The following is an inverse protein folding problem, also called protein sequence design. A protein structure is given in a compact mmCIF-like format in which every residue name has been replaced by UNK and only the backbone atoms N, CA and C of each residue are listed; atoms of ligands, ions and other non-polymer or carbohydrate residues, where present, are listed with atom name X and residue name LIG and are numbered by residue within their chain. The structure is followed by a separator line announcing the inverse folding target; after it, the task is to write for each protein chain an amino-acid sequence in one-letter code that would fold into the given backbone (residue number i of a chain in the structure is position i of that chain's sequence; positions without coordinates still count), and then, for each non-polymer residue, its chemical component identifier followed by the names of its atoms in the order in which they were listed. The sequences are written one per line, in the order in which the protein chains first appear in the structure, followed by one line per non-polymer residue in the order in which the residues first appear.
data_IF_336035241866
#
_entry.id   IF_336035241866
#
_cell.length_a   1.000
_cell.length_b   1.000
_cell.length_c   1.000
_cell.angle_alpha   90.00
_cell.angle_beta   90.00
_cell.angle_gamma   90.00
#
_symmetry.space_group_name_H-M   'P 1'
#
loop_
_entity.id
_entity.type
_entity.pdbx_description
1 polymer ?
#
# COMPACT_ATOMS: atom_id res chain seq x y z
N UNK A 1 30.46 3.40 16.30
CA UNK A 1 29.67 3.88 15.42
C UNK A 1 28.22 3.28 15.86
N UNK A 2 28.08 3.75 17.05
CA UNK A 2 26.96 2.59 18.65
C UNK A 2 25.77 2.85 17.78
N UNK A 3 25.03 2.45 17.09
CA UNK A 3 23.24 2.29 16.57
C UNK A 3 22.56 1.98 17.83
N UNK A 4 22.99 2.78 18.67
CA UNK A 4 21.28 3.17 19.59
C UNK A 4 19.61 3.14 18.67
N UNK A 5 19.65 2.09 18.68
CA UNK A 5 18.56 1.83 18.19
C UNK A 5 17.13 1.70 18.69
N UNK A 6 16.57 2.94 18.32
CA UNK A 6 15.21 3.98 18.44
C UNK A 6 14.39 2.55 19.28
N UNK A 7 14.34 2.50 20.59
CA UNK A 7 13.31 2.28 21.83
C UNK A 7 12.08 2.79 20.98
N UNK A 8 11.54 2.02 20.36
CA UNK A 8 9.78 2.38 19.99
C UNK A 8 9.29 1.31 20.43
N UNK A 9 8.62 1.27 21.78
CA UNK A 9 7.50 0.75 21.92
C UNK A 9 7.43 -0.61 22.76
N UNK A 10 7.71 -0.98 23.55
CA UNK A 10 7.47 -1.67 24.38
C UNK A 10 6.24 -2.08 25.45
N UNK A 11 5.39 -2.29 25.05
CA UNK A 11 3.95 -2.04 25.92
C UNK A 11 2.87 -1.77 25.45
N UNK A 12 2.53 -1.87 24.02
CA UNK A 12 1.34 -1.13 23.14
C UNK A 12 0.64 -2.83 23.05
N UNK A 13 -0.51 -2.89 23.77
CA UNK A 13 -1.44 -3.65 23.57
C UNK A 13 -2.80 -3.21 22.43
N UNK A 14 -2.97 -4.66 22.02
CA UNK A 14 -3.82 -4.32 20.55
C UNK A 14 -5.41 -4.06 21.54
N UNK A 15 -6.63 -4.17 20.91
CA UNK A 15 -8.15 -4.11 21.55
C UNK A 15 -8.14 -5.50 22.20
N UNK A 16 -7.57 -6.73 21.93
CA UNK A 16 -7.90 -8.02 22.70
C UNK A 16 -6.61 -8.07 24.10
N UNK A 17 -6.18 -6.87 24.46
CA UNK A 17 -4.65 -6.84 25.16
C UNK A 17 -3.94 -8.03 24.79
N UNK A 18 -3.60 -7.86 23.53
CA UNK A 18 -1.90 -8.42 23.70
C UNK A 18 -0.64 -7.82 23.31
N UNK A 19 0.32 -7.74 23.58
CA UNK A 19 1.49 -7.28 23.14
C UNK A 19 1.90 -7.25 21.68
N UNK A 20 1.59 -6.00 21.17
CA UNK A 20 2.21 -5.88 20.21
C UNK A 20 3.15 -5.31 19.68
N UNK A 21 4.52 -5.24 18.54
CA UNK A 21 5.10 -4.02 18.23
C UNK A 21 4.40 -2.93 17.66
N UNK A 22 3.63 -2.35 18.08
CA UNK A 22 3.44 -1.30 17.21
C UNK A 22 4.27 -0.77 15.99
N UNK A 23 4.54 -1.21 15.44
CA UNK A 23 5.53 -0.29 14.01
C UNK A 23 4.33 0.46 13.44
N UNK A 24 4.66 1.64 13.83
CA UNK A 24 3.34 2.62 12.97
C UNK A 24 3.89 2.88 11.34
N UNK A 25 4.82 2.31 11.22
CA UNK A 25 5.43 2.41 9.53
C UNK A 25 4.01 1.68 8.74
N UNK A 26 4.53 3.04 7.51
CA UNK A 26 3.57 2.31 6.36
C UNK A 26 4.91 2.86 5.51
N UNK A 27 4.41 1.75 4.45
CA UNK A 27 5.16 1.79 2.99
C UNK A 27 3.96 1.80 1.79
N UNK A 28 4.71 2.70 0.76
CA UNK A 28 3.20 3.04 -0.49
C UNK A 28 3.60 2.25 -2.02
N UNK A 29 3.96 0.59 -1.73
CA UNK A 29 3.84 0.19 -3.10
C UNK A 29 3.17 0.77 -4.30
N UNK A 30 3.56 0.18 -5.52
CA UNK A 30 3.07 0.45 -6.70
C UNK A 30 2.61 -0.27 -6.88
N UNK A 31 0.65 -0.38 -7.08
CA UNK A 31 0.51 -1.72 -7.30
C UNK A 31 0.52 -1.34 -8.72
N UNK A 32 0.77 -3.28 -9.49
CA UNK A 32 0.64 -3.23 -11.16
C UNK A 32 -1.42 -3.94 -11.44
N UNK A 33 -2.30 -4.17 -10.72
CA UNK A 33 -3.72 -4.03 -11.45
C UNK A 33 -4.16 -2.68 -11.37
N UNK A 34 -4.39 -1.29 -10.69
CA UNK A 34 -4.72 -0.50 -10.41
C UNK A 34 -4.08 0.88 -10.79
N UNK A 35 -2.49 0.78 -11.01
CA UNK A 35 -1.34 1.40 -11.33
C UNK A 35 -1.74 2.26 -10.17
N UNK A 36 -1.47 2.49 -9.43
CA UNK A 36 -1.94 3.54 -7.91
C UNK A 36 -0.52 2.92 -6.62
N UNK A 37 -0.10 3.77 -6.24
CA UNK A 37 0.25 3.91 -4.75
C UNK A 37 -0.27 3.69 -3.92
N UNK A 38 -0.62 2.18 -3.21
CA UNK A 38 -1.50 2.20 -2.06
C UNK A 38 -0.56 2.18 -0.97
N UNK A 39 -1.68 2.62 0.29
CA UNK A 39 -0.86 2.46 1.44
C UNK A 39 -0.62 1.28 2.42
N UNK A 40 0.70 0.78 3.21
CA UNK A 40 0.46 -0.40 3.56
C UNK A 40 1.06 -0.32 4.62
N UNK A 41 -0.02 -0.98 5.59
CA UNK A 41 0.45 -0.80 6.57
C UNK A 41 0.59 -2.53 7.47
N UNK A 42 1.51 -2.70 8.47
CA UNK A 42 1.95 -4.16 8.65
C UNK A 42 1.77 -4.03 10.64
N UNK A 43 1.73 -5.07 10.78
CA UNK A 43 1.49 -5.10 12.31
C UNK A 43 1.72 -6.74 12.89
N UNK A 44 3.46 -6.52 13.92
CA UNK A 44 3.38 -7.82 14.02
C UNK A 44 3.36 -8.17 15.51
N UNK A 45 2.20 -9.06 15.90
CA UNK A 45 2.01 -9.32 16.71
C UNK A 45 2.98 -11.00 17.46
N UNK A 46 3.50 -10.41 18.60
CA UNK A 46 4.84 -11.23 19.04
C UNK A 46 4.10 -12.44 19.73
N UNK A 47 4.08 -13.70 19.49
CA UNK A 47 4.15 -14.79 20.25
C UNK A 47 5.12 -15.26 21.28
N UNK A 48 4.66 -16.31 22.18
CA UNK A 48 5.99 -17.00 23.05
C UNK A 48 7.23 -17.13 22.39
N UNK A 49 6.75 -17.44 21.45
CA UNK A 49 8.54 -18.02 20.81
C UNK A 49 8.39 -17.38 19.16
N UNK A 50 9.66 -17.18 18.75
CA UNK A 50 9.76 -16.59 17.88
C UNK A 50 8.90 -17.29 16.46
N UNK A 51 8.61 -18.43 16.48
CA UNK A 51 7.43 -19.79 15.55
C UNK A 51 6.42 -19.03 15.66
N UNK A 52 5.73 -18.43 16.77
CA UNK A 52 4.39 -17.88 16.74
C UNK A 52 4.18 -16.82 16.25
N UNK A 53 5.26 -15.83 16.21
CA UNK A 53 5.10 -14.56 15.46
C UNK A 53 3.97 -14.64 14.45
N UNK A 54 3.79 -13.10 14.01
CA UNK A 54 2.46 -13.10 13.23
C UNK A 54 2.57 -12.01 12.91
N UNK A 55 2.97 -11.68 11.74
CA UNK A 55 2.61 -10.81 10.50
C UNK A 55 1.48 -10.30 9.73
N UNK A 56 0.66 -9.48 10.14
CA UNK A 56 -0.16 -8.61 9.37
C UNK A 56 -0.24 -7.61 8.97
N UNK A 57 -0.68 -7.66 7.34
CA UNK A 57 -1.02 -6.62 6.19
C UNK A 57 -2.05 -6.49 5.99
N UNK A 58 -2.24 -4.79 6.04
CA UNK A 58 -3.09 -4.01 5.53
C UNK A 58 -3.09 -2.95 4.67
N UNK A 59 -3.92 -3.17 3.41
CA UNK A 59 -4.02 -2.42 2.70
C UNK A 59 -5.01 -1.92 2.47
N UNK A 60 -5.04 0.20 2.53
CA UNK A 60 -5.80 1.09 2.36
C UNK A 60 -5.75 1.23 0.66
N UNK A 61 -6.54 0.67 -0.03
CA UNK A 61 -7.27 0.77 -1.06
C UNK A 61 -7.82 2.18 -1.13
N UNK A 62 -7.66 2.76 -2.21
CA UNK A 62 -8.11 4.43 -2.83
C UNK A 62 -8.98 3.70 -3.71
N UNK A 63 -10.86 3.26 -3.87
CA UNK A 63 -11.29 2.86 -4.94
C UNK A 63 -11.85 4.24 -5.71
N UNK A 64 -11.58 5.11 -5.61
CA UNK A 64 -12.39 6.37 -5.97
C UNK A 64 -11.04 7.08 -6.86
N UNK A 65 -9.67 6.98 -6.46
CA UNK A 65 -8.40 6.92 -7.36
C UNK A 65 -8.00 5.83 -8.62
N UNK A 66 -8.84 4.88 -7.95
CA UNK A 66 -8.56 3.85 -9.04
C UNK A 66 -9.77 3.75 -10.01
N UNK A 67 -11.09 4.46 -9.40
CA UNK A 67 -12.04 4.23 -10.87
C UNK A 67 -11.78 5.50 -11.44
N UNK A 68 -10.84 6.61 -11.09
CA UNK A 68 -10.44 7.84 -12.04
C UNK A 68 -9.34 7.68 -12.41
N UNK A 69 -8.31 6.64 -11.91
CA UNK A 69 -6.88 6.60 -12.84
C UNK A 69 -7.53 5.23 -14.10
N UNK A 70 -8.80 4.29 -14.17
CA UNK A 70 -9.29 3.87 -14.97
C UNK A 70 -9.33 4.95 -16.28
N UNK A 71 -10.47 5.22 -15.34
CA UNK A 71 -11.28 6.32 -16.55
C UNK A 71 -9.93 6.87 -17.49
N UNK A 72 -9.28 7.73 -16.50
CA UNK A 72 -8.48 8.45 -17.62
C UNK A 72 -7.82 7.63 -18.73
N UNK A 73 -7.15 6.09 -18.21
CA UNK A 73 -6.41 5.24 -19.37
C UNK A 73 -7.45 5.02 -20.42
N UNK A 74 -8.34 5.04 -20.17
CA UNK A 74 -9.44 4.63 -21.45
C UNK A 74 -9.70 5.85 -21.72
N UNK A 75 -9.79 7.14 -21.64
CA UNK A 75 -9.75 8.43 -22.59
C UNK A 75 -8.38 8.44 -23.12
N UNK A 76 -7.45 8.49 -22.69
CA UNK A 76 -6.28 8.35 -23.54
C UNK A 76 -5.94 7.74 -24.70
N UNK A 77 -6.77 6.17 -24.64
CA UNK A 77 -6.77 5.53 -25.57
C UNK A 77 -7.53 6.23 -26.58
N UNK A 78 -8.76 6.55 -26.42
CA UNK A 78 -9.58 7.35 -27.49
C UNK A 78 -8.75 7.90 -27.63
N UNK A 79 -8.02 9.06 -27.39
CA UNK A 79 -7.65 10.14 -27.92
C UNK A 79 -6.80 9.73 -28.97
N UNK A 80 -5.65 9.07 -28.49
CA UNK A 80 -4.68 8.39 -29.64
C UNK A 80 -5.36 7.39 -30.77
N UNK A 81 -6.48 7.22 -30.76
CA UNK A 81 -7.24 6.35 -31.88
C UNK A 81 -7.39 7.53 -32.48
N UNK A 82 -7.99 9.18 -31.70
CA UNK A 82 -8.74 9.98 -32.65
C UNK A 82 -7.52 10.06 -33.04
N UNK A 83 -6.06 10.85 -32.94
CA UNK A 83 -4.96 11.09 -33.51
C UNK A 83 -4.48 10.61 -34.69
N UNK A 84 -4.39 9.32 -34.74
CA UNK A 84 -4.44 7.84 -35.62
C UNK A 84 -5.51 8.61 -36.92
N UNK A 85 -6.63 8.27 -36.42
CA UNK A 85 -7.48 8.78 -37.11
C UNK A 85 -7.60 10.03 -38.39
N UNK A 86 -7.03 10.84 -37.46
CA UNK A 86 -6.96 12.05 -38.10
C UNK A 86 -5.46 12.15 -39.16
N UNK A 87 -4.16 11.35 -38.72
CA UNK A 87 -3.25 11.57 -39.49
C UNK A 87 -3.28 10.25 -41.18
N UNK A 88 -4.46 9.74 -40.77
CA UNK A 88 -4.95 8.57 -42.02
C UNK A 88 -5.66 9.33 -42.78
N UNK A 89 -6.50 10.92 -42.61
CA UNK A 89 -7.08 11.70 -43.28
C UNK A 89 -6.22 12.73 -43.98
N UNK A 90 -4.91 12.95 -43.92
CA UNK A 90 -3.91 13.60 -44.42
C UNK A 90 -3.54 13.19 -45.18
#
# INVERSE_FOLDING_TARGET
MNIEEYDNRIGVKDFDGKEVINNNDFWFPWCCDCGLRHVYFFTVERGKTPKEDKISFRICRDDAATKYRKKVEKLLKEVDELKKKKKRKK
#
